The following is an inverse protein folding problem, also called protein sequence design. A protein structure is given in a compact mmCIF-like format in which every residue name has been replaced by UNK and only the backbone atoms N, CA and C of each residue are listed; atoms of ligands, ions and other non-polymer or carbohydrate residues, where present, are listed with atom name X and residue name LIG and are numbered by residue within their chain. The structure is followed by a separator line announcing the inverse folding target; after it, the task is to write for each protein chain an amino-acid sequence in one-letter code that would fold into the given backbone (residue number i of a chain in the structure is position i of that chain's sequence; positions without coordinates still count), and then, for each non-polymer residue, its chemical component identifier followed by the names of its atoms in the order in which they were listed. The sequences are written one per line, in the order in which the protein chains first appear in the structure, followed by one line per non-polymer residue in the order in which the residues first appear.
data_IF_049092624950
#
_entry.id   IF_049092624950
#
_cell.length_a   1.000
_cell.length_b   1.000
_cell.length_c   1.000
_cell.angle_alpha   90.00
_cell.angle_beta   90.00
_cell.angle_gamma   90.00
#
_symmetry.space_group_name_H-M   'P 1'
#
loop_
_entity.id
_entity.type
_entity.pdbx_description
1 polymer ?
#
# COMPACT_ATOMS: atom_id res chain seq x y z
N UNK A 1 -18.35 -36.23 8.26
CA UNK A 1 -17.27 -35.33 8.39
C UNK A 1 -16.46 -35.21 7.48
N UNK A 2 -16.17 -33.70 7.23
CA UNK A 2 -15.14 -33.81 6.35
C UNK A 2 -13.80 -33.45 6.41
N UNK A 3 -13.10 -34.00 5.81
CA UNK A 3 -11.92 -34.10 6.26
C UNK A 3 -10.88 -33.24 5.62
N UNK A 4 -10.93 -32.41 4.73
CA UNK A 4 -10.34 -30.99 4.72
C UNK A 4 -11.58 -29.73 3.51
N UNK A 5 -11.18 -28.87 3.93
CA UNK A 5 -11.70 -27.98 2.71
C UNK A 5 -10.53 -28.05 1.91
N UNK A 6 -11.75 -27.92 0.58
CA UNK A 6 -10.46 -27.67 -0.86
C UNK A 6 -10.09 -26.62 -0.93
N UNK A 7 -9.42 -26.12 -2.02
CA UNK A 7 -8.80 -24.38 -2.29
C UNK A 7 -9.94 -23.32 -2.68
N UNK A 8 -10.94 -24.00 -3.04
CA UNK A 8 -11.71 -22.86 -3.41
C UNK A 8 -12.79 -22.29 -2.39
N UNK A 9 -13.42 -23.95 -1.70
CA UNK A 9 -13.81 -23.55 -0.33
C UNK A 9 -13.07 -22.81 0.64
N UNK A 10 -11.87 -23.13 1.09
CA UNK A 10 -10.74 -22.26 2.09
C UNK A 10 -11.04 -20.98 1.15
N UNK A 11 -11.09 -20.72 0.02
CA UNK A 11 -10.54 -18.89 -0.32
C UNK A 11 -11.94 -18.53 0.07
N UNK A 12 -12.77 -18.97 -0.44
CA UNK A 12 -14.32 -18.15 -0.57
C UNK A 12 -14.43 -18.34 1.22
N UNK A 13 -14.18 -19.19 2.23
CA UNK A 13 -14.25 -18.87 3.51
C UNK A 13 -13.16 -17.59 3.91
N UNK A 14 -12.60 -17.78 3.37
CA UNK A 14 -11.62 -16.80 3.82
C UNK A 14 -12.30 -15.05 3.69
N UNK A 15 -12.70 -14.95 2.22
CA UNK A 15 -13.03 -13.84 2.04
C UNK A 15 -14.19 -13.58 2.61
N UNK A 16 -15.57 -14.56 3.12
CA UNK A 16 -16.30 -14.30 3.34
C UNK A 16 -15.89 -13.32 4.81
N UNK A 17 -14.85 -14.11 5.64
CA UNK A 17 -13.99 -13.60 7.19
C UNK A 17 -13.65 -12.27 6.73
N UNK A 18 -13.21 -11.83 5.21
CA UNK A 18 -12.43 -10.17 4.83
C UNK A 18 -13.91 -9.41 4.55
N UNK A 19 -14.78 -9.86 4.40
CA UNK A 19 -15.63 -9.00 4.15
C UNK A 19 -16.51 -8.39 5.45
N UNK A 20 -16.68 -9.93 6.11
CA UNK A 20 -17.11 -9.33 7.92
C UNK A 20 -16.29 -8.53 8.56
N UNK A 21 -14.81 -8.27 8.66
CA UNK A 21 -14.20 -7.59 9.22
C UNK A 21 -14.34 -6.29 8.51
N UNK A 22 -14.17 -5.46 7.46
CA UNK A 22 -14.39 -4.37 6.98
C UNK A 22 -15.90 -3.49 7.24
N UNK A 23 -16.65 -4.88 6.95
CA UNK A 23 -18.00 -4.35 7.72
C UNK A 23 -17.69 -3.88 9.25
N UNK A 24 -16.86 -4.27 10.02
CA UNK A 24 -16.43 -3.32 11.25
C UNK A 24 -16.17 -2.39 10.98
N UNK A 25 -15.01 -1.69 9.79
CA UNK A 25 -14.54 -0.86 9.37
C UNK A 25 -15.50 0.26 9.14
N UNK A 26 -16.21 -0.06 8.37
CA UNK A 26 -17.60 0.68 7.76
C UNK A 26 -18.58 1.22 8.73
N UNK A 27 -18.65 0.49 10.31
CA UNK A 27 -19.54 0.87 10.97
C UNK A 27 -19.07 1.57 12.55
N UNK A 28 -17.43 1.84 11.93
CA UNK A 28 -16.14 3.05 12.93
C UNK A 28 -17.08 4.41 12.51
N UNK A 29 -17.44 4.13 11.09
CA UNK A 29 -17.34 5.76 10.60
C UNK A 29 -19.11 6.37 11.07
N UNK A 30 -19.78 7.49 10.74
CA UNK A 30 -20.76 8.13 11.39
C UNK A 30 -21.91 8.73 10.17
N UNK A 31 -21.29 7.69 8.49
CA UNK A 31 -21.53 8.54 7.42
C UNK A 31 -22.78 7.51 7.48
N UNK A 32 -23.24 6.31 8.28
CA UNK A 32 -24.81 5.28 7.88
C UNK A 32 -25.34 5.62 8.57
N UNK A 33 -27.05 5.67 7.87
CA UNK A 33 -27.95 5.70 8.88
C UNK A 33 -28.48 4.36 10.14
N UNK A 34 -29.39 4.48 10.98
CA UNK A 34 -29.33 3.31 11.92
C UNK A 34 -29.95 1.94 11.34
N UNK A 35 -30.82 2.03 10.30
CA UNK A 35 -31.23 1.10 9.21
C UNK A 35 -29.91 0.24 9.10
N UNK A 36 -29.15 1.11 7.84
CA UNK A 36 -28.08 0.40 7.52
C UNK A 36 -26.98 -0.23 8.56
N UNK A 37 -26.58 0.62 9.39
CA UNK A 37 -26.00 -0.28 10.85
C UNK A 37 -26.41 -1.38 11.23
N UNK A 38 -28.04 -1.50 11.66
CA UNK A 38 -28.84 -2.47 12.00
C UNK A 38 -28.25 -3.78 10.92
N UNK A 39 -28.43 -3.49 9.44
CA UNK A 39 -28.87 -4.47 8.45
C UNK A 39 -26.88 -4.80 8.22
N UNK A 40 -25.50 -4.02 8.19
CA UNK A 40 -24.36 -4.59 8.57
C UNK A 40 -24.24 -5.38 9.51
N UNK A 41 -24.77 -4.91 10.66
CA UNK A 41 -24.61 -6.00 12.18
C UNK A 41 -25.16 -7.43 11.66
N UNK A 42 -26.09 -7.58 11.27
CA UNK A 42 -27.04 -8.74 10.99
C UNK A 42 -26.40 -9.52 9.58
N UNK A 43 -25.97 -8.56 8.55
CA UNK A 43 -25.49 -9.59 7.04
C UNK A 43 -23.65 -10.05 7.95
N UNK A 44 -22.96 -9.64 8.96
CA UNK A 44 -21.63 -9.78 9.46
C UNK A 44 -22.03 -11.07 10.20
N UNK A 45 -23.48 -10.93 11.10
CA UNK A 45 -23.87 -12.31 11.49
C UNK A 45 -24.25 -13.32 10.96
N UNK A 46 -24.98 -13.01 9.48
CA UNK A 46 -25.40 -14.10 9.44
C UNK A 46 -23.75 -15.04 8.28
N UNK A 47 -22.65 -14.04 8.04
CA UNK A 47 -21.75 -14.40 7.38
C UNK A 47 -20.81 -15.11 8.14
N UNK A 48 -20.51 -14.76 9.14
CA UNK A 48 -19.80 -15.40 10.18
C UNK A 48 -20.08 -17.02 11.04
N UNK A 49 -22.01 -17.03 10.97
CA UNK A 49 -22.79 -18.58 11.33
C UNK A 49 -21.93 -19.51 10.29
N UNK A 50 -22.14 -18.82 9.13
CA UNK A 50 -22.55 -19.36 7.44
C UNK A 50 -21.00 -20.51 7.88
N UNK A 51 -19.74 -19.43 8.37
CA UNK A 51 -18.01 -19.76 8.47
C UNK A 51 -18.13 -21.05 9.00
N UNK A 52 -18.84 -20.65 10.35
CA UNK A 52 -18.35 -21.66 11.42
C UNK A 52 -19.54 -23.06 11.64
N UNK A 53 -20.36 -22.66 10.44
CA UNK A 53 -21.58 -24.37 10.25
C UNK A 53 -20.47 -24.72 9.16
N UNK A 54 -19.76 -24.35 8.63
CA UNK A 54 -18.88 -24.87 7.79
C UNK A 54 -18.05 -25.45 8.32
N UNK A 55 -17.53 -24.91 9.49
CA UNK A 55 -15.91 -25.05 10.31
C UNK A 55 -16.72 -26.62 11.13
N UNK A 56 -17.71 -26.28 11.60
CA UNK A 56 -17.77 -27.77 12.57
C UNK A 56 -18.31 -28.93 11.73
N UNK A 57 -18.37 -28.98 10.70
CA UNK A 57 -18.68 -30.14 9.49
C UNK A 57 -17.25 -30.56 9.14
N UNK A 58 -16.10 -29.92 9.57
CA UNK A 58 -14.65 -30.31 8.97
C UNK A 58 -14.25 -30.93 10.33
N UNK A 59 -12.95 -32.08 10.09
CA UNK A 59 -12.00 -32.10 11.35
C UNK A 59 -11.39 -31.01 11.63
N UNK A 60 -11.07 -31.13 13.41
CA UNK A 60 -10.50 -29.72 13.96
C UNK A 60 -9.19 -29.22 13.42
N UNK A 61 -8.37 -30.46 12.99
CA UNK A 61 -6.77 -29.81 12.11
C UNK A 61 -7.27 -28.94 11.11
N UNK A 62 -8.38 -29.72 10.06
CA UNK A 62 -8.33 -28.71 9.09
C UNK A 62 -9.01 -27.01 9.42
N UNK A 63 -10.15 -27.15 10.71
CA UNK A 63 -10.40 -25.87 11.35
C UNK A 63 -9.33 -25.21 11.80
N UNK A 64 -8.36 -25.62 12.84
CA UNK A 64 -7.25 -25.04 13.13
C UNK A 64 -6.30 -24.25 11.94
N UNK A 65 -6.16 -24.79 11.05
CA UNK A 65 -5.34 -25.00 10.10
C UNK A 65 -6.18 -23.27 9.59
N UNK A 66 -7.48 -23.51 8.85
CA UNK A 66 -8.20 -22.70 8.36
C UNK A 66 -8.45 -21.22 9.14
N UNK A 67 -8.14 -21.40 10.22
CA UNK A 67 -8.69 -19.95 11.66
C UNK A 67 -7.44 -19.30 11.86
N UNK A 68 -6.33 -19.93 11.48
CA UNK A 68 -4.78 -19.39 11.40
C UNK A 68 -4.26 -18.68 9.64
N UNK A 69 -4.73 -19.25 8.89
CA UNK A 69 -4.51 -18.85 7.35
C UNK A 69 -5.71 -17.75 7.01
N UNK A 70 -6.70 -17.67 8.19
CA UNK A 70 -7.63 -16.86 7.86
C UNK A 70 -7.07 -15.42 8.69
N UNK A 71 -6.43 -15.46 9.67
CA UNK A 71 -5.88 -14.52 10.94
C UNK A 71 -4.65 -13.77 9.97
N UNK A 72 -4.15 -14.73 9.09
CA UNK A 72 -2.51 -13.81 9.16
C UNK A 72 -2.96 -13.87 7.37
N UNK A 73 -3.85 -14.13 6.67
CA UNK A 73 -4.26 -13.47 5.08
C UNK A 73 -4.81 -12.06 4.93
N UNK A 74 -4.14 -11.29 3.73
CA UNK A 74 -4.59 -10.21 4.01
C UNK A 74 -5.37 -9.78 2.77
N UNK A 75 -6.46 -9.28 2.71
CA UNK A 75 -6.90 -9.35 1.72
C UNK A 75 -7.66 -7.62 1.55
N UNK A 76 -7.29 -7.18 -0.09
CA UNK A 76 -7.65 -6.01 -0.48
C UNK A 76 -9.01 -5.99 -1.24
N UNK A 77 -10.01 -5.86 -0.97
CA UNK A 77 -11.14 -5.45 -1.04
C UNK A 77 -11.45 -3.89 -2.25
N UNK A 78 -10.70 -3.89 -3.64
CA UNK A 78 -10.55 -2.95 -4.41
C UNK A 78 -12.16 -3.17 -5.04
N UNK A 79 -13.30 -2.54 -4.68
CA UNK A 79 -14.48 -3.06 -5.16
C UNK A 79 -14.24 -2.26 -6.44
N UNK A 80 -14.13 -0.86 -6.52
CA UNK A 80 -14.63 0.10 -7.57
C UNK A 80 -13.24 0.55 -8.44
N UNK A 81 -11.91 0.11 -8.16
CA UNK A 81 -10.49 0.88 -8.62
C UNK A 81 -10.22 2.27 -7.86
N UNK A 82 -10.79 2.43 -6.31
CA UNK A 82 -10.39 2.99 -5.67
C UNK A 82 -9.05 3.21 -5.64
N UNK A 83 -7.90 2.26 -5.49
CA UNK A 83 -6.76 2.19 -5.75
C UNK A 83 -6.42 2.68 -6.96
N UNK A 84 -6.60 2.65 -8.34
CA UNK A 84 -6.31 3.50 -9.17
C UNK A 84 -6.90 4.78 -8.99
N UNK A 85 -7.99 5.03 -8.21
CA UNK A 85 -8.39 6.94 -8.39
C UNK A 85 -7.47 7.20 -7.17
N UNK A 86 -7.29 6.66 -6.46
CA UNK A 86 -5.89 7.19 -4.98
C UNK A 86 -4.78 7.09 -5.35
N UNK A 87 -4.38 6.38 -6.68
CA UNK A 87 -2.95 6.31 -7.33
C UNK A 87 -3.06 7.84 -8.56
N UNK A 88 -4.09 7.87 -9.02
CA UNK A 88 -4.16 8.98 -9.74
C UNK A 88 -4.10 10.51 -9.34
N UNK A 89 -4.77 10.27 -8.37
CA UNK A 89 -5.10 11.34 -6.96
C UNK A 89 -3.30 11.85 -6.86
N UNK A 90 -2.82 10.53 -6.53
CA UNK A 90 -1.41 11.21 -5.56
C UNK A 90 -0.20 11.50 -6.74
N UNK A 91 -0.97 10.69 -7.55
CA UNK A 91 0.64 11.07 -9.15
C UNK A 91 0.15 12.70 -9.23
N UNK A 92 -1.04 13.04 -9.74
CA UNK A 92 -1.67 14.85 -9.74
C UNK A 92 -1.24 15.62 -8.85
N UNK A 93 -1.29 15.35 -7.49
CA UNK A 93 -0.54 15.78 -6.44
C UNK A 93 1.11 16.09 -6.37
N UNK A 94 1.32 14.91 -6.74
CA UNK A 94 2.92 15.03 -6.80
C UNK A 94 3.73 15.77 -7.94
N UNK A 95 2.68 15.92 -9.23
CA UNK A 95 2.66 16.84 -10.20
C UNK A 95 2.93 18.12 -9.94
N UNK A 96 1.70 18.54 -9.47
CA UNK A 96 1.12 19.64 -9.09
C UNK A 96 2.14 20.26 -8.33
N UNK A 97 2.38 19.95 -7.36
CA UNK A 97 3.89 19.87 -6.61
C UNK A 97 5.03 20.09 -7.20
N UNK A 98 5.45 19.32 -8.13
CA UNK A 98 6.82 19.56 -8.92
C UNK A 98 6.74 20.66 -10.11
N UNK A 99 5.34 21.24 -10.00
CA UNK A 99 5.01 22.15 -11.28
C UNK A 99 5.51 23.28 -10.62
N UNK A 100 4.43 23.43 -9.45
CA UNK A 100 4.58 24.70 -8.14
C UNK A 100 6.42 24.91 -7.78
N UNK A 101 7.11 23.91 -8.15
CA UNK A 101 8.49 24.33 -7.47
C UNK A 101 9.73 23.79 -8.60
N UNK A 102 8.87 24.16 -9.89
CA UNK A 102 9.89 23.58 -11.25
C UNK A 102 11.46 24.72 -11.42
N UNK A 103 10.91 25.96 -10.95
CA UNK A 103 11.93 26.94 -10.92
C UNK A 103 13.41 26.46 -10.10
N UNK A 104 12.92 26.15 -8.83
CA UNK A 104 13.71 25.78 -7.77
C UNK A 104 14.53 24.53 -8.32
N UNK A 105 13.65 23.19 -8.84
CA UNK A 105 14.37 21.92 -9.24
C UNK A 105 15.31 22.48 -10.54
N UNK A 106 15.01 23.41 -11.23
CA UNK A 106 15.66 23.79 -12.34
C UNK A 106 16.96 24.88 -11.99
N UNK A 107 16.58 25.20 -10.80
CA UNK A 107 18.13 26.02 -10.53
C UNK A 107 19.09 24.67 -9.71
N UNK A 108 18.24 23.97 -8.94
CA UNK A 108 19.25 22.70 -8.69
C UNK A 108 19.69 22.14 -9.67
N UNK A 109 19.72 21.80 -10.86
CA UNK A 109 19.52 21.00 -11.76
C UNK A 109 21.19 22.22 -12.60
N UNK A 110 20.84 23.37 -12.63
CA UNK A 110 22.15 24.49 -13.07
C UNK A 110 22.82 24.19 -11.81
N UNK A 111 22.53 24.43 -10.41
CA UNK A 111 24.05 24.50 -9.41
C UNK A 111 24.99 23.06 -9.99
N UNK A 112 24.11 21.55 -9.84
CA UNK A 112 24.66 20.77 -10.69
C UNK A 112 25.83 20.63 -11.52
N UNK A 113 25.15 21.40 -12.62
CA UNK A 113 25.28 21.22 -14.11
C UNK A 113 26.82 22.08 -14.32
N UNK A 114 26.78 23.10 -13.14
CA UNK A 114 28.10 24.27 -13.31
C UNK A 114 29.10 23.86 -12.28
N UNK A 115 28.90 23.26 -11.34
CA UNK A 115 29.72 22.96 -10.08
C UNK A 115 30.19 21.50 -9.89
N UNK A 116 28.88 20.66 -10.12
CA UNK A 116 29.59 18.95 -10.11
C UNK A 116 29.43 18.71 -11.39
N UNK A 117 29.52 19.15 -12.49
CA UNK A 117 29.45 18.52 -14.10
C UNK A 117 30.89 17.72 -14.20
N UNK A 118 31.83 18.37 -14.08
CA UNK A 118 33.03 17.56 -13.30
C UNK A 118 33.70 17.51 -12.47
N UNK A 119 33.36 17.13 -11.66
CA UNK A 119 33.31 17.08 -9.84
C UNK A 119 34.21 15.25 -10.10
N UNK A 120 35.27 15.60 -9.23
CA UNK A 120 35.84 14.35 -9.30
C UNK A 120 35.68 13.54 -7.72
N UNK A 121 35.13 14.23 -6.78
CA UNK A 121 35.28 14.27 -5.24
C UNK A 121 34.16 13.01 -5.26
N UNK A 122 33.87 12.06 -4.34
CA UNK A 122 32.96 11.18 -3.44
C UNK A 122 31.66 11.95 -3.05
N UNK A 123 30.48 11.45 -3.43
CA UNK A 123 29.09 12.23 -3.34
C UNK A 123 29.05 12.34 -1.87
N UNK A 124 29.41 11.44 -0.38
CA UNK A 124 29.97 12.11 0.82
C UNK A 124 31.20 13.16 1.14
N UNK A 125 31.83 13.36 0.44
CA UNK A 125 33.04 14.26 0.75
C UNK A 125 32.82 15.82 -0.21
N UNK A 126 31.14 15.87 -1.09
CA UNK A 126 31.04 16.96 -2.10
C UNK A 126 30.28 17.50 -0.89
N UNK A 127 30.69 19.10 -0.68
CA UNK A 127 29.77 19.61 0.23
C UNK A 127 28.49 20.80 -0.46
N UNK A 128 28.44 20.45 -1.87
CA UNK A 128 27.10 20.84 -2.25
C UNK A 128 26.40 19.49 -2.30
N UNK A 129 26.80 17.99 -2.44
CA UNK A 129 26.32 16.81 -2.04
C UNK A 129 25.70 17.09 -0.80
N UNK A 130 26.10 17.18 -0.02
CA UNK A 130 26.14 17.31 1.80
C UNK A 130 24.97 17.77 1.75
N UNK A 131 25.28 19.15 1.46
CA UNK A 131 23.92 20.12 1.86
C UNK A 131 22.61 19.50 1.16
N UNK A 132 22.68 19.39 -0.56
CA UNK A 132 21.64 18.89 -0.74
C UNK A 132 21.00 17.99 0.10
N UNK A 133 21.59 16.56 0.52
CA UNK A 133 21.09 15.55 1.56
C UNK A 133 20.45 16.28 2.80
N UNK A 134 21.26 17.26 2.99
CA UNK A 134 20.78 17.86 4.73
C UNK A 134 19.38 18.42 4.35
N UNK A 135 18.86 18.95 3.37
CA UNK A 135 17.62 19.76 3.06
C UNK A 135 16.71 18.35 2.00
N UNK A 136 17.20 17.33 2.08
CA UNK A 136 16.41 15.61 1.70
C UNK A 136 15.88 16.25 0.62
N UNK A 137 16.61 16.54 -0.58
CA UNK A 137 16.37 16.62 -1.93
C UNK A 137 16.40 15.46 -2.81
N UNK A 138 15.67 14.99 -3.04
CA UNK A 138 15.51 13.68 -3.57
C UNK A 138 16.68 13.95 -5.32
N UNK A 139 17.26 12.27 -4.67
CA UNK A 139 17.73 12.25 -6.48
C UNK A 139 17.02 11.63 -7.25
N UNK A 140 16.71 11.93 -8.13
CA UNK A 140 15.82 11.90 -9.57
C UNK A 140 16.17 10.61 -10.32
N UNK A 141 17.58 9.96 -10.10
CA UNK A 141 17.59 8.72 -10.84
C UNK A 141 17.34 7.15 -9.60
N UNK A 142 16.91 7.67 -8.95
CA UNK A 142 17.15 6.72 -7.59
C UNK A 142 18.36 6.07 -6.97
N UNK A 143 18.74 5.62 -6.00
CA UNK A 143 20.12 5.05 -5.10
C UNK A 143 20.94 4.12 -5.91
N UNK A 144 20.97 3.61 -6.94
CA UNK A 144 21.25 2.73 -7.80
C UNK A 144 23.03 2.99 -8.25
N UNK A 145 23.56 4.47 -7.94
CA UNK A 145 24.83 4.76 -8.45
C UNK A 145 25.56 5.40 -7.67
N UNK A 146 26.00 5.10 -6.20
CA UNK A 146 26.11 5.88 -5.00
C UNK A 146 27.44 5.79 -4.95
N UNK A 147 28.67 5.75 -6.48
CA UNK A 147 29.79 6.23 -6.63
C UNK A 147 30.66 6.73 -7.18
N UNK A 148 30.02 8.20 -7.31
CA UNK A 148 31.11 9.16 -8.03
C UNK A 148 30.05 10.19 -7.91
N UNK A 149 30.47 11.81 -7.47
CA UNK A 149 29.58 12.88 -7.57
C UNK A 149 28.91 13.22 -8.36
N UNK A 150 28.84 12.58 -9.76
CA UNK A 150 28.05 12.73 -10.85
C UNK A 150 27.38 11.76 -10.87
N UNK A 151 25.77 12.50 -10.99
CA UNK A 151 24.55 11.96 -11.52
C UNK A 151 25.46 10.68 -12.94
N UNK A 152 24.72 9.76 -12.49
CA UNK A 152 25.46 8.54 -14.03
C UNK A 152 24.83 8.64 -15.07
N UNK A 153 24.45 10.25 -15.80
CA UNK A 153 23.94 10.63 -17.06
C UNK A 153 24.84 10.35 -18.10
N UNK A 154 23.91 8.71 -18.05
CA UNK A 154 24.30 8.77 -19.64
C UNK A 154 23.11 9.00 -20.44
N UNK A 155 22.81 10.27 -20.96
CA UNK A 155 21.41 10.67 -21.42
C UNK A 155 20.71 9.16 -22.27
#
# INVERSE_FOLDING_TARGET
MKDYLNTAERENLIRIVHLSSDIETCLEGNVLNKQEIGNLRRARTFAMKTVESVLSRVNETSAKTFRRTATSSKMTLDIYGDREINFKKKVAEYSAKYDENKEYYKLVELIFDNCCKNCKCDGFTCDIYKEFENQCIYEFDGTDKSTNCRYSYKG
#
